data_IF_647365703412
#
_entry.id   IF_647365703412
#
_cell.length_a   1.000
_cell.length_b   1.000
_cell.length_c   1.000
_cell.angle_alpha   90.00
_cell.angle_beta   90.00
_cell.angle_gamma   90.00
#
_symmetry.space_group_name_H-M   'P 1'
#
loop_
_entity.id
_entity.type
_entity.pdbx_description
1 polymer ?
#
# COMPACT_ATOMS: atom_id res chain seq x y z
N UNK A 1 -7.70 -0.16 -16.56
CA UNK A 1 -7.71 -0.26 -15.22
C UNK A 1 -7.74 0.94 -15.19
N UNK A 2 -8.72 1.55 -14.06
CA UNK A 2 -8.38 3.07 -13.54
C UNK A 2 -7.17 3.26 -13.28
N UNK A 3 -6.79 2.68 -12.30
CA UNK A 3 -5.10 3.19 -11.90
C UNK A 3 -4.14 3.46 -13.02
N UNK A 4 -4.63 2.78 -13.76
CA UNK A 4 -3.23 2.40 -15.07
C UNK A 4 -3.55 3.97 -16.02
N UNK A 5 -4.78 4.05 -16.24
CA UNK A 5 -5.42 5.45 -16.81
C UNK A 5 -5.02 6.42 -16.12
N UNK A 6 -5.03 6.67 -14.71
CA UNK A 6 -4.15 7.68 -14.18
C UNK A 6 -2.93 7.89 -14.33
N UNK A 7 -1.86 6.83 -14.30
CA UNK A 7 -0.66 6.94 -15.03
C UNK A 7 -0.45 7.19 -16.01
N UNK A 8 -1.49 7.32 -16.79
CA UNK A 8 -0.87 7.48 -18.15
C UNK A 8 -1.74 8.85 -18.62
N UNK A 9 -2.19 9.74 -17.83
CA UNK A 9 -2.93 10.96 -17.04
C UNK A 9 -1.75 11.53 -16.71
N UNK A 10 -0.68 10.83 -16.02
CA UNK A 10 0.47 11.67 -15.81
C UNK A 10 0.85 11.25 -14.18
N UNK A 11 0.23 10.70 -13.73
CA UNK A 11 0.37 10.56 -12.12
C UNK A 11 1.57 9.48 -12.11
N UNK A 12 2.86 9.70 -11.06
CA UNK A 12 3.88 8.93 -10.84
C UNK A 12 3.50 7.64 -9.67
N UNK A 13 3.02 7.76 -8.88
CA UNK A 13 1.87 6.95 -7.90
C UNK A 13 0.75 7.28 -7.84
N UNK A 14 -0.04 6.17 -7.59
CA UNK A 14 -1.50 5.79 -7.71
C UNK A 14 -1.88 4.79 -5.88
N UNK A 15 -2.17 5.43 -4.94
CA UNK A 15 -2.77 4.78 -3.93
C UNK A 15 -4.05 4.25 -3.64
N UNK A 16 -4.34 3.26 -4.20
CA UNK A 16 -5.62 2.61 -3.41
C UNK A 16 -5.91 1.99 -2.34
N UNK A 17 -7.17 1.86 -1.43
CA UNK A 17 -7.03 1.69 -0.57
C UNK A 17 -8.70 1.17 -0.38
N UNK A 18 -9.53 0.55 0.22
CA UNK A 18 -10.68 -0.04 0.54
C UNK A 18 -10.76 -1.40 0.80
N UNK A 19 -10.50 -2.55 -0.01
CA UNK A 19 -10.39 -3.52 0.08
C UNK A 19 -10.08 -4.64 1.84
N UNK A 20 -10.01 -3.45 2.69
CA UNK A 20 -9.26 -4.00 4.09
C UNK A 20 -8.02 -4.54 4.00
N UNK A 21 -7.71 -5.53 2.64
CA UNK A 21 -6.34 -6.35 2.83
C UNK A 21 -5.76 -5.83 1.77
N UNK A 22 -4.20 -6.44 1.51
CA UNK A 22 -3.53 -6.25 1.58
C UNK A 22 -3.26 -6.04 -0.31
N UNK A 23 -3.13 -5.68 -1.31
CA UNK A 23 -2.97 -6.16 -2.76
C UNK A 23 -1.86 -6.19 -3.18
N UNK A 24 -1.33 -6.82 -4.12
CA UNK A 24 0.11 -6.45 -4.43
C UNK A 24 0.31 -5.18 -5.21
N UNK A 25 1.33 -4.63 -5.10
CA UNK A 25 1.65 -3.03 -6.00
C UNK A 25 2.26 -3.61 -7.27
N UNK A 26 2.37 -2.97 -8.10
CA UNK A 26 2.92 -2.88 -9.21
C UNK A 26 3.50 -1.54 -9.94
N UNK A 27 4.67 -1.78 -10.56
CA UNK A 27 4.69 -1.21 -11.38
C UNK A 27 4.60 -0.95 -13.07
N UNK A 28 3.67 0.06 -13.57
CA UNK A 28 2.93 0.57 -14.83
C UNK A 28 4.09 1.71 -15.39
N UNK A 29 4.30 1.16 -16.31
CA UNK A 29 5.42 2.37 -17.50
C UNK A 29 5.93 2.68 -16.20
N UNK A 30 5.98 4.44 -15.91
CA UNK A 30 7.03 4.98 -15.43
C UNK A 30 6.27 5.16 -14.14
N UNK A 31 5.22 4.68 -13.72
CA UNK A 31 4.53 5.35 -12.12
C UNK A 31 4.34 3.72 -11.67
N UNK A 32 3.52 3.75 -10.43
CA UNK A 32 3.80 2.53 -9.37
C UNK A 32 1.99 2.96 -9.11
N UNK A 33 1.56 1.50 -8.61
CA UNK A 33 0.25 1.60 -8.37
C UNK A 33 0.22 0.52 -6.92
N UNK A 34 0.10 1.19 -5.78
CA UNK A 34 -0.91 0.47 -4.90
C UNK A 34 -2.37 -0.01 -5.22
N UNK A 35 -2.72 -1.21 -4.92
CA UNK A 35 -4.30 -1.05 -5.17
C UNK A 35 -4.87 -1.37 -4.12
N UNK A 36 -4.51 -1.81 -2.75
CA UNK A 36 -4.94 -1.82 -1.39
C UNK A 36 -3.57 -1.77 -0.66
N UNK A 37 -3.35 -1.03 0.42
CA UNK A 37 -2.62 -1.03 1.98
C UNK A 37 -3.34 -1.80 3.12
N UNK A 38 -4.36 -2.79 2.47
CA UNK A 38 -4.83 -3.17 3.84
C UNK A 38 -4.98 -1.80 4.90
N UNK A 39 -5.39 -2.49 6.45
CA UNK A 39 -5.60 -1.66 7.63
C UNK A 39 -4.41 -1.20 8.10
N UNK A 40 -4.38 0.02 8.56
CA UNK A 40 -3.34 -0.16 9.43
C UNK A 40 -3.87 -0.01 10.98
N UNK A 41 -4.87 0.68 11.44
CA UNK A 41 -5.24 0.92 12.47
C UNK A 41 -6.92 0.77 12.48
N UNK A 42 -7.45 -0.38 12.65
CA UNK A 42 -8.50 -1.06 12.42
C UNK A 42 -9.61 -1.98 13.28
N UNK A 43 -10.41 -1.99 13.53
CA UNK A 43 -11.38 -2.40 14.12
C UNK A 43 -11.88 -4.04 13.69
N UNK A 44 -10.98 -4.75 12.52
CA UNK A 44 -11.55 -6.28 11.72
C UNK A 44 -10.86 -7.28 12.56
N UNK A 45 -11.22 -7.51 13.35
CA UNK A 45 -10.44 -8.99 14.07
C UNK A 45 -11.50 -10.48 12.80
N UNK A 46 -11.89 -9.89 12.40
CA UNK A 46 -13.04 -11.65 11.70
C UNK A 46 -11.85 -12.66 10.83
N UNK A 47 -10.78 -11.67 10.28
CA UNK A 47 -9.53 -12.25 9.70
C UNK A 47 -8.49 -12.48 9.62
N UNK A 48 -7.74 -12.97 9.74
CA UNK A 48 -6.30 -13.11 9.52
C UNK A 48 -5.46 -11.29 8.63
N UNK A 49 -6.35 -11.31 7.69
CA UNK A 49 -5.55 -10.83 6.37
C UNK A 49 -6.57 -9.12 6.32
N UNK A 50 -7.42 -9.00 7.54
CA UNK A 50 -8.03 -7.36 7.92
C UNK A 50 -6.96 -7.24 8.84
N UNK A 51 -6.50 -8.38 9.79
CA UNK A 51 -4.84 -7.85 10.73
C UNK A 51 -4.07 -7.47 10.27
N UNK A 52 -3.83 -7.50 8.92
CA UNK A 52 -2.58 -7.49 7.83
C UNK A 52 -2.30 -5.75 7.68
N UNK A 53 -1.30 -5.36 7.29
CA UNK A 53 -1.81 -3.67 6.55
C UNK A 53 -0.04 -4.01 5.91
N UNK A 54 0.30 -2.60 5.05
CA UNK A 54 1.28 -2.49 4.23
C UNK A 54 1.27 -0.97 4.53
N UNK A 55 2.60 -0.59 4.56
CA UNK A 55 3.14 0.84 4.37
C UNK A 55 4.12 1.19 3.15
N UNK A 56 3.67 1.91 2.62
CA UNK A 56 3.88 1.94 1.35
C UNK A 56 5.48 2.92 1.77
N UNK A 57 6.44 2.78 1.11
CA UNK A 57 8.05 3.15 1.35
C UNK A 57 8.51 3.62 0.07
N UNK A 58 8.24 5.21 -0.07
CA UNK A 58 8.69 6.00 -1.08
C UNK A 58 9.61 7.08 -1.04
N UNK A 59 10.82 6.28 -1.43
CA UNK A 59 12.36 7.86 -1.66
C UNK A 59 11.90 8.53 -3.02
N UNK A 60 11.81 9.92 -2.75
CA UNK A 60 11.60 10.81 -3.44
C UNK A 60 13.15 11.24 -4.10
N UNK A 61 13.50 11.47 -4.87
CA UNK A 61 15.37 12.10 -5.04
C UNK A 61 15.36 12.97 -6.12
N UNK A 62 15.80 14.63 -6.76
CA UNK A 62 15.51 15.12 -7.64
C UNK A 62 13.96 15.15 -8.32
N UNK A 63 13.23 15.39 -7.77
CA UNK A 63 11.98 15.28 -7.80
C UNK A 63 11.06 14.25 -8.66
N UNK A 64 12.08 12.73 -8.38
CA UNK A 64 11.85 11.63 -9.16
C UNK A 64 11.28 10.54 -7.91
N UNK A 65 10.73 9.60 -8.22
CA UNK A 65 10.76 8.10 -7.75
C UNK A 65 11.51 7.23 -7.97
N UNK A 66 13.19 7.33 -6.73
CA UNK A 66 14.17 6.78 -6.58
C UNK A 66 13.80 5.54 -6.38
N UNK A 67 12.99 4.85 -5.29
CA UNK A 67 12.39 3.47 -4.75
C UNK A 67 11.38 3.87 -4.23
N UNK A 68 10.54 2.33 -4.62
CA UNK A 68 9.62 2.19 -4.10
C UNK A 68 9.54 0.52 -2.74
N UNK A 69 8.78 0.56 -1.92
CA UNK A 69 8.98 -0.48 -1.48
C UNK A 69 7.77 -0.91 -0.24
N UNK A 70 7.12 -2.15 -0.12
CA UNK A 70 6.27 -1.95 0.90
C UNK A 70 7.05 -2.51 2.36
N UNK A 71 6.43 -2.10 3.50
CA UNK A 71 6.83 -2.58 4.70
C UNK A 71 5.04 -3.43 5.42
N UNK A 72 5.39 -4.63 5.54
CA UNK A 72 4.16 -5.23 6.27
C UNK A 72 4.20 -5.12 7.94
N UNK A 73 2.97 -4.98 7.66
CA UNK A 73 2.51 -4.50 9.47
C UNK A 73 1.47 -5.28 9.74
N UNK A 74 1.60 -5.81 11.11
CA UNK A 74 0.39 -7.10 11.45
C UNK A 74 -0.09 -6.32 12.66
N UNK A 75 -1.22 -5.88 12.88
CA UNK A 75 -1.88 -5.54 13.68
C UNK A 75 -2.15 -6.98 15.64
N UNK A 76 -2.04 -6.72 16.23
CA UNK A 76 -1.80 -6.84 17.73
C UNK A 76 -3.92 -7.29 18.06
N UNK A 77 -4.14 -8.02 18.92
CA UNK A 77 -5.05 -8.36 19.50
C UNK A 77 -5.75 -7.25 20.32
N UNK A 78 -5.14 -5.87 20.29
CA UNK A 78 -5.95 -5.13 20.84
C UNK A 78 -5.76 -3.45 18.94
N UNK A 79 -5.36 -4.51 18.10
CA UNK A 79 -5.84 -3.14 16.78
C UNK A 79 -4.91 -2.16 16.73
N UNK A 80 -3.46 -2.58 17.07
CA UNK A 80 -2.04 -1.61 17.83
C UNK A 80 -1.38 -2.41 16.19
N UNK A 81 -0.60 -1.39 15.49
CA UNK A 81 0.10 -1.64 14.29
C UNK A 81 1.82 -2.31 15.02
N UNK A 82 2.04 -3.34 14.48
CA UNK A 82 3.35 -3.81 14.71
C UNK A 82 4.26 -4.06 13.58
N UNK A 83 5.58 -3.28 13.39
CA UNK A 83 6.29 -4.00 12.27
C UNK A 83 6.67 -5.37 12.30
N UNK A 84 6.13 -6.14 11.07
CA UNK A 84 6.94 -8.10 11.09
C UNK A 84 8.41 -7.49 10.84
N UNK A 85 9.25 -8.08 11.54
CA UNK A 85 10.35 -8.29 12.22
C UNK A 85 10.46 -9.36 11.23
#
# INVERSE_FOLDING_TARGET
NLAQNIIDAGADLVIGHHPHVIQKYEKYKNGYIFYSLGNFIFDQGFSDETMEGAIAKIIIKDKKISSVSSLKIIMNEFFQPELKK
#
